data_IF_799896697138
#
_entry.id   IF_799896697138
#
_cell.length_a   1.000
_cell.length_b   1.000
_cell.length_c   1.000
_cell.angle_alpha   90.00
_cell.angle_beta   90.00
_cell.angle_gamma   90.00
#
_symmetry.space_group_name_H-M   'P 1'
#
loop_
_entity.id
_entity.type
_entity.pdbx_description
1 polymer ?
#
# COMPACT_ATOMS: atom_id res chain seq x y z
N UNK A 1 -25.02 5.35 -18.38
CA UNK A 1 -23.95 5.84 -18.00
C UNK A 1 -23.43 6.23 -17.10
N UNK A 2 -23.64 6.75 -15.85
CA UNK A 2 -23.13 6.76 -14.81
C UNK A 2 -22.95 6.13 -14.10
N UNK A 3 -23.58 4.76 -14.10
CA UNK A 3 -23.14 3.53 -13.17
C UNK A 3 -21.62 2.88 -13.73
N UNK A 4 -21.77 2.95 -15.54
CA UNK A 4 -20.59 2.71 -15.63
C UNK A 4 -19.35 3.50 -15.69
N UNK A 5 -19.39 4.38 -15.11
CA UNK A 5 -18.58 5.71 -14.89
C UNK A 5 -18.27 5.00 -13.16
N UNK A 6 -19.20 4.51 -12.75
CA UNK A 6 -18.62 4.13 -11.16
C UNK A 6 -18.20 2.87 -11.36
N UNK A 7 -18.40 1.98 -11.78
CA UNK A 7 -17.69 0.71 -12.09
C UNK A 7 -16.49 0.73 -12.63
N UNK A 8 -16.02 1.67 -13.72
CA UNK A 8 -14.84 2.12 -13.98
C UNK A 8 -14.34 2.52 -13.32
N UNK A 9 -14.55 3.49 -12.30
CA UNK A 9 -13.23 3.92 -11.12
C UNK A 9 -13.11 2.96 -10.19
N UNK A 10 -14.16 1.92 -9.64
CA UNK A 10 -13.93 1.12 -8.83
C UNK A 10 -12.61 0.10 -9.35
N UNK A 11 -13.02 -0.30 -10.47
CA UNK A 11 -11.83 -1.20 -11.30
C UNK A 11 -10.49 -0.51 -11.00
N UNK A 12 -10.25 0.86 -11.32
CA UNK A 12 -9.34 1.70 -11.19
C UNK A 12 -8.73 1.37 -10.13
N UNK A 13 -9.52 1.82 -8.98
CA UNK A 13 -8.91 2.08 -7.65
C UNK A 13 -8.13 0.38 -7.35
N UNK A 14 -9.47 -0.39 -7.67
CA UNK A 14 -8.44 -1.74 -7.17
C UNK A 14 -7.74 -2.17 -8.09
N UNK A 15 -7.10 -1.98 -9.06
CA UNK A 15 -5.96 -2.14 -9.73
C UNK A 15 -4.92 -1.22 -9.27
N UNK A 16 -5.01 -0.25 -8.98
CA UNK A 16 -4.08 0.86 -8.43
C UNK A 16 -3.85 0.25 -6.90
N UNK A 17 -4.78 -0.30 -5.91
CA UNK A 17 -4.59 -0.58 -4.68
C UNK A 17 -3.37 -2.21 -4.64
N UNK A 18 -3.93 -3.11 -5.80
CA UNK A 18 -2.80 -3.92 -6.29
C UNK A 18 -1.54 -3.96 -6.39
N UNK A 19 -1.41 -2.81 -7.56
CA UNK A 19 -0.12 -2.22 -7.96
C UNK A 19 0.45 -1.86 -6.88
N UNK A 20 0.13 -0.63 -5.98
CA UNK A 20 0.61 -0.30 -4.66
C UNK A 20 1.06 -1.67 -3.42
N UNK A 21 0.24 -2.60 -3.35
CA UNK A 21 0.28 -3.41 -2.49
C UNK A 21 1.49 -4.65 -2.95
N UNK A 22 1.88 -4.83 -4.38
CA UNK A 22 3.28 -5.19 -5.31
C UNK A 22 4.11 -4.33 -4.58
N UNK A 23 4.39 -3.37 -4.93
CA UNK A 23 5.37 -2.34 -4.54
C UNK A 23 5.89 -2.71 -3.08
N UNK A 24 4.54 -2.17 -2.13
CA UNK A 24 4.86 -3.14 -0.74
C UNK A 24 5.91 -4.08 -0.44
N UNK A 25 5.25 -5.19 -0.90
CA UNK A 25 5.85 -6.79 -1.00
C UNK A 25 7.20 -6.62 -1.13
N UNK A 26 7.44 -5.65 -2.59
CA UNK A 26 9.27 -6.06 -3.24
C UNK A 26 9.93 -4.83 -2.41
N UNK A 27 9.44 -3.69 -1.61
CA UNK A 27 10.05 -3.11 -0.86
C UNK A 27 10.09 -3.90 0.45
N UNK A 28 9.29 -4.28 1.41
CA UNK A 28 9.93 -5.35 2.36
C UNK A 28 11.12 -6.43 2.31
N UNK A 29 10.79 -7.27 1.06
CA UNK A 29 11.56 -8.04 0.79
C UNK A 29 13.07 -7.37 1.19
N UNK A 30 13.40 -6.07 -0.05
CA UNK A 30 14.40 -5.39 0.25
C UNK A 30 15.05 -4.74 1.24
N UNK A 31 14.02 -4.03 2.18
CA UNK A 31 14.49 -3.73 3.30
C UNK A 31 15.01 -5.10 4.36
N UNK A 32 14.37 -6.19 4.52
CA UNK A 32 15.08 -6.74 5.76
C UNK A 32 16.80 -7.82 4.71
N UNK A 33 16.61 -7.86 3.47
CA UNK A 33 17.96 -8.24 2.51
C UNK A 33 18.77 -7.37 3.36
N UNK A 34 18.62 -5.91 2.96
CA UNK A 34 19.04 -4.91 3.53
C UNK A 34 19.60 -4.79 5.47
N UNK A 35 18.87 -5.24 5.67
CA UNK A 35 18.84 -6.21 7.23
C UNK A 35 19.61 -6.86 7.91
N UNK A 36 19.62 -7.68 7.16
CA UNK A 36 20.60 -9.19 7.35
C UNK A 36 22.09 -8.78 6.09
N UNK A 37 22.24 -7.82 6.16
CA UNK A 37 23.84 -7.76 4.77
C UNK A 37 23.90 -8.50 3.91
N UNK A 38 22.50 -8.82 3.49
CA UNK A 38 22.58 -9.87 2.03
C UNK A 38 22.81 -8.94 0.99
N UNK A 39 22.02 -7.50 0.86
CA UNK A 39 22.24 -6.58 -0.37
C UNK A 39 22.53 -4.88 0.37
N UNK A 40 23.38 -4.29 -0.14
CA UNK A 40 23.50 -2.52 0.12
C UNK A 40 22.62 -1.83 -1.11
N UNK A 41 21.38 -1.17 -0.56
CA UNK A 41 20.83 -0.43 -1.03
C UNK A 41 21.43 1.14 -0.95
N UNK A 42 21.77 2.06 -2.45
CA UNK A 42 22.31 2.76 -2.69
C UNK A 42 20.80 4.00 -2.53
N UNK A 43 20.67 4.69 -1.71
CA UNK A 43 19.59 6.16 -1.21
C UNK A 43 19.66 7.16 -2.45
N UNK A 44 20.91 7.17 -2.67
CA UNK A 44 20.92 8.37 -3.87
C UNK A 44 20.81 8.12 -4.96
N UNK A 45 20.16 6.28 -5.67
CA UNK A 45 19.82 5.82 -6.53
C UNK A 45 18.41 6.32 -6.58
N UNK A 46 18.02 7.37 -7.57
CA UNK A 46 16.17 7.85 -7.91
C UNK A 46 15.27 6.98 -7.27
N UNK A 47 15.40 5.30 -7.83
CA UNK A 47 14.54 4.34 -7.76
C UNK A 47 14.53 3.92 -6.78
N UNK A 48 15.57 3.36 -5.86
CA UNK A 48 15.81 3.43 -4.47
C UNK A 48 15.22 3.98 -3.50
N UNK A 49 15.27 6.07 -4.11
CA UNK A 49 14.89 6.83 -3.07
C UNK A 49 13.07 7.43 -3.93
N UNK A 50 12.43 6.58 -4.70
CA UNK A 50 11.42 6.85 -4.71
C UNK A 50 10.45 6.10 -4.17
N UNK A 51 10.59 4.61 -4.40
CA UNK A 51 10.23 3.17 -3.17
C UNK A 51 10.28 3.99 -2.07
N UNK A 52 11.86 4.47 -1.20
CA UNK A 52 11.96 4.64 0.08
C UNK A 52 10.60 5.73 0.36
N UNK A 53 10.57 6.92 0.00
CA UNK A 53 9.77 7.85 -0.07
C UNK A 53 7.85 7.28 0.08
N UNK A 54 7.52 6.62 -1.05
CA UNK A 54 6.39 6.13 -1.59
C UNK A 54 6.39 5.07 -0.08
N UNK A 55 7.48 4.19 0.20
CA UNK A 55 6.81 3.17 1.42
C UNK A 55 7.60 4.04 2.99
N UNK A 56 8.43 3.89 3.27
CA UNK A 56 9.24 4.37 4.45
C UNK A 56 8.72 5.64 5.01
N UNK A 57 8.24 6.73 4.18
CA UNK A 57 7.93 7.62 4.33
C UNK A 57 6.21 8.12 4.88
N UNK A 58 5.82 6.76 4.28
CA UNK A 58 4.19 6.67 4.51
C UNK A 58 4.43 5.54 6.04
N UNK A 59 5.15 4.96 6.06
CA UNK A 59 5.14 4.30 7.58
C UNK A 59 5.79 5.03 8.77
N UNK A 60 6.65 6.15 8.70
CA UNK A 60 6.55 7.05 9.91
C UNK A 60 5.69 8.10 10.13
N UNK A 61 4.70 8.22 9.11
CA UNK A 61 3.41 9.43 9.29
C UNK A 61 2.10 8.41 10.07
N UNK A 62 2.02 7.17 9.27
CA UNK A 62 1.36 6.44 10.08
C UNK A 62 1.55 5.78 11.53
N UNK A 63 2.52 5.38 11.94
CA UNK A 63 3.07 4.75 12.82
C UNK A 63 3.33 6.07 13.88
N UNK A 64 3.92 7.28 13.59
CA UNK A 64 3.88 8.08 14.22
C UNK A 64 5.58 8.15 14.75
N UNK A 65 6.23 7.78 14.20
CA UNK A 65 8.12 7.06 14.00
C UNK A 65 8.07 6.11 15.26
N UNK A 66 6.78 5.21 15.89
CA UNK A 66 6.96 4.16 16.65
C UNK A 66 6.85 3.14 15.79
N UNK A 67 7.73 2.83 15.16
CA UNK A 67 7.73 1.12 13.92
C UNK A 67 8.15 -0.10 14.95
N UNK A 68 7.41 -0.91 14.27
CA UNK A 68 7.00 -2.83 14.86
C UNK A 68 8.73 -3.21 15.33
N UNK A 69 9.74 -2.76 15.42
CA UNK A 69 11.07 -3.64 15.27
C UNK A 69 11.21 -5.08 16.04
N UNK A 70 11.39 -5.89 15.51
CA UNK A 70 11.50 -7.45 15.92
C UNK A 70 12.92 -8.13 15.75
N UNK A 71 13.72 -7.79 16.41
CA UNK A 71 15.72 -8.17 16.33
C UNK A 71 16.05 -7.02 14.96
N UNK A 72 16.60 -7.11 14.21
CA UNK A 72 16.91 -6.61 13.08
C UNK A 72 15.69 -6.18 11.81
N UNK A 73 14.45 -6.73 12.33
CA UNK A 73 13.57 -6.77 11.16
C UNK A 73 12.50 -5.42 11.41
N UNK A 74 12.51 -4.85 10.40
CA UNK A 74 11.16 -3.66 10.34
C UNK A 74 9.71 -4.57 10.41
N UNK A 75 8.97 -4.74 11.30
CA UNK A 75 7.62 -5.32 10.70
C UNK A 75 6.38 -4.49 10.74
N UNK A 76 6.42 -3.00 10.85
CA UNK A 76 5.68 -1.80 10.37
C UNK A 76 4.83 -2.30 8.95
N UNK A 77 6.26 -2.32 7.81
CA UNK A 77 5.86 -2.10 6.67
C UNK A 77 4.70 -3.34 6.26
N UNK A 78 4.96 -4.72 7.12
CA UNK A 78 4.07 -5.47 6.94
C UNK A 78 2.68 -5.45 7.27
N UNK A 79 2.87 -5.09 8.69
CA UNK A 79 1.33 -4.63 9.07
C UNK A 79 0.60 -3.46 8.31
N UNK A 80 1.48 -2.85 7.26
CA UNK A 80 1.21 -1.91 6.75
C UNK A 80 0.28 -2.08 5.75
N UNK A 81 1.44 -3.55 4.93
CA UNK A 81 0.55 -4.29 3.67
C UNK A 81 -0.72 -4.75 4.10
N UNK A 82 -0.52 -5.69 5.43
CA UNK A 82 -1.73 -6.53 5.44
C UNK A 82 -3.21 -5.76 5.88
N UNK A 83 -3.51 -4.97 6.39
CA UNK A 83 -3.64 -3.45 5.89
C UNK A 83 -4.39 -3.17 4.90
N UNK A 84 -3.57 -3.12 3.70
CA UNK A 84 -3.59 -2.63 2.48
C UNK A 84 -4.38 -3.66 1.91
N UNK A 85 -4.17 -4.92 1.92
CA UNK A 85 -4.62 -6.24 1.62
C UNK A 85 -6.09 -6.81 1.93
N UNK A 86 -6.38 -6.40 3.18
CA UNK A 86 -7.48 -6.96 4.36
C UNK A 86 -8.58 -5.78 4.83
N UNK A 87 -8.17 -4.75 4.67
CA UNK A 87 -9.33 -3.61 5.34
C UNK A 87 -9.51 -2.45 4.17
N UNK A 88 -8.46 -2.14 3.38
CA UNK A 88 -8.51 -1.63 2.16
C UNK A 88 -9.73 -2.08 1.22
N UNK A 89 -9.99 -3.53 0.60
CA UNK A 89 -10.58 -3.21 -0.59
C UNK A 89 -11.97 -3.61 0.31
N UNK A 90 -12.32 -4.03 1.40
CA UNK A 90 -13.44 -4.19 2.05
C UNK A 90 -13.70 -2.58 2.01
N UNK A 91 -13.20 -1.44 2.15
CA UNK A 91 -13.70 -0.21 2.44
C UNK A 91 -14.54 -0.07 1.06
N UNK A 92 -13.54 0.31 0.20
CA UNK A 92 -13.47 0.41 -1.52
C UNK A 92 -14.68 -0.30 -1.86
N UNK A 93 -15.34 -1.83 -1.88
CA UNK A 93 -16.27 -1.99 -2.03
C UNK A 93 -17.50 -1.73 -0.96
N UNK A 94 -17.57 -1.28 0.06
CA UNK A 94 -18.59 -1.07 0.76
C UNK A 94 -19.15 0.00 0.18
N UNK A 95 -17.93 1.40 0.04
CA UNK A 95 -18.38 2.88 -0.66
C UNK A 95 -18.43 2.73 -2.01
N UNK A 96 -18.71 1.74 -3.33
CA UNK A 96 -18.69 1.50 -4.05
C UNK A 96 -20.44 1.00 -4.62
N UNK A 97 -20.39 -0.14 -2.95
CA UNK A 97 -21.85 -0.40 -3.11
C UNK A 97 -22.70 0.52 -2.77
N UNK A 98 -22.42 1.22 -1.57
CA UNK A 98 -23.32 2.73 -1.16
C UNK A 98 -23.79 3.53 -2.86
N UNK A 99 -22.30 3.88 -3.59
CA UNK A 99 -22.92 5.21 -4.62
C UNK A 99 -23.45 4.06 -5.34
N UNK A 100 -23.66 3.06 -5.86
CA UNK A 100 -24.19 1.93 -6.92
C UNK A 100 -25.70 2.11 -6.59
N UNK A 101 -26.09 1.97 -5.23
CA UNK A 101 -27.44 1.67 -4.33
C UNK A 101 -28.52 3.23 -4.72
N UNK A 102 -27.12 4.67 -4.91
CA UNK A 102 -27.60 5.64 -4.91
C UNK A 102 -27.29 6.08 -6.57
N UNK A 103 -26.75 5.71 -7.25
CA UNK A 103 -27.13 6.06 -8.41
C UNK A 103 -28.38 5.13 -9.15
N UNK A 104 -28.84 3.91 -8.72
CA UNK A 104 -29.81 3.40 -9.07
C UNK A 104 -31.16 3.83 -8.55
N UNK A 105 -31.11 5.06 -7.54
CA UNK A 105 -32.24 5.31 -6.94
C UNK A 105 -32.47 6.57 -7.94
N UNK A 106 -31.62 7.41 -8.74
CA UNK A 106 -31.45 8.13 -9.68
C UNK A 106 -32.00 8.11 -10.75
#
# INVERSE_FOLDING_TARGET
MLIETIRFIYYLLMQTLRLYSFIWFVWIILSWLQAFGAMHLDYYNPIVNFFYKITDGVIDKIFGGRRLIVGILDLSPLVFLLVLQLVAPIILRVVFQFLLNLAVRI
#
